data_IF_211092467480
#
_entry.id   IF_211092467480
#
_cell.length_a   1.000
_cell.length_b   1.000
_cell.length_c   1.000
_cell.angle_alpha   90.00
_cell.angle_beta   90.00
_cell.angle_gamma   90.00
#
_symmetry.space_group_name_H-M   'P 1'
#
loop_
_entity.id
_entity.type
_entity.pdbx_description
1 polymer ?
#
# COMPACT_ATOMS: atom_id res chain seq x y z
N UNK A 1 -4.79 -30.26 6.00
CA UNK A 1 -5.78 -29.82 5.03
C UNK A 1 -4.42 -28.37 4.97
N UNK A 2 -3.82 -28.21 3.23
CA UNK A 2 -2.86 -27.31 3.05
C UNK A 2 -3.47 -26.20 3.95
N UNK A 3 -2.09 -24.82 4.30
CA UNK A 3 -2.99 -23.88 5.69
C UNK A 3 -3.11 -22.60 3.81
N UNK A 4 -4.05 -21.82 4.48
CA UNK A 4 -4.76 -20.92 3.26
C UNK A 4 -3.47 -19.71 3.52
N UNK A 5 -3.48 -19.42 1.43
CA UNK A 5 -2.10 -18.48 1.18
C UNK A 5 -2.63 -17.25 1.13
N UNK A 6 -2.47 -15.76 1.65
CA UNK A 6 -2.48 -14.39 1.42
C UNK A 6 -1.21 -13.54 0.84
N UNK A 7 -1.75 -13.17 -0.60
CA UNK A 7 -0.14 -12.34 -0.95
C UNK A 7 -0.45 -10.63 -0.19
N UNK A 8 0.82 -10.32 -0.25
CA UNK A 8 0.95 -8.97 0.46
C UNK A 8 1.56 -7.60 -0.73
N UNK A 9 1.22 -6.33 -0.70
CA UNK A 9 1.58 -5.69 -1.59
C UNK A 9 2.08 -4.66 -0.79
N UNK A 10 3.26 -4.17 -0.32
CA UNK A 10 3.70 -2.84 -0.09
C UNK A 10 2.95 -1.60 -0.94
N UNK A 11 2.79 -0.67 -0.09
CA UNK A 11 2.81 0.80 0.03
C UNK A 11 3.67 1.60 -1.01
N UNK A 12 4.12 2.90 -0.82
CA UNK A 12 5.03 4.11 -0.84
C UNK A 12 5.71 4.09 -0.50
N UNK A 13 6.96 4.08 0.01
CA UNK A 13 8.06 4.26 0.81
C UNK A 13 9.18 2.93 0.71
N UNK A 14 8.53 2.09 -0.55
CA UNK A 14 9.62 0.66 -0.68
C UNK A 14 10.66 0.55 -1.87
N UNK A 15 10.57 2.03 -2.30
CA UNK A 15 10.94 2.58 -4.20
C UNK A 15 12.65 2.84 -4.31
N UNK A 16 13.03 2.14 -4.41
CA UNK A 16 15.01 2.86 -4.08
C UNK A 16 15.36 2.76 -5.57
N UNK A 17 16.33 3.48 -5.92
CA UNK A 17 17.51 3.46 -7.13
C UNK A 17 18.05 2.12 -7.45
N UNK A 18 17.16 1.90 -8.44
CA UNK A 18 17.98 0.44 -9.55
C UNK A 18 17.10 -0.49 -8.59
N UNK A 19 15.90 -0.86 -8.02
CA UNK A 19 14.93 -1.52 -7.63
C UNK A 19 14.49 -2.57 -8.92
N UNK A 20 15.01 -2.22 -9.95
CA UNK A 20 14.59 -3.17 -11.48
C UNK A 20 15.64 -3.76 -11.83
N UNK A 21 16.86 -2.83 -11.85
CA UNK A 21 17.58 -3.69 -12.35
C UNK A 21 18.14 -5.21 -12.68
N UNK A 22 17.82 -6.16 -11.72
CA UNK A 22 17.81 -7.40 -11.75
C UNK A 22 16.42 -7.99 -11.78
N UNK A 23 15.38 -7.53 -11.69
CA UNK A 23 14.59 -7.72 -12.01
C UNK A 23 14.22 -7.65 -13.53
N UNK A 24 14.64 -6.82 -14.37
CA UNK A 24 14.16 -6.91 -15.54
C UNK A 24 14.89 -7.69 -16.39
N UNK A 25 16.32 -8.65 -15.58
CA UNK A 25 16.82 -9.69 -16.48
C UNK A 25 15.89 -10.69 -15.80
N UNK A 26 15.11 -10.56 -15.27
CA UNK A 26 14.16 -12.05 -15.71
C UNK A 26 13.16 -11.86 -17.02
N UNK A 27 12.75 -12.74 -17.79
CA UNK A 27 12.54 -12.73 -18.62
C UNK A 27 10.80 -12.21 -18.33
N UNK A 28 10.02 -12.95 -17.57
CA UNK A 28 9.06 -13.06 -17.13
C UNK A 28 8.73 -12.23 -16.68
N UNK A 29 9.30 -11.30 -16.08
CA UNK A 29 9.25 -9.93 -15.33
C UNK A 29 9.42 -8.75 -16.14
N UNK A 30 9.72 -9.10 -17.42
CA UNK A 30 10.23 -7.72 -17.99
C UNK A 30 9.09 -7.85 -19.42
N UNK A 31 9.00 -8.46 -19.64
CA UNK A 31 7.68 -9.05 -20.32
C UNK A 31 6.17 -8.41 -19.51
N UNK A 32 5.79 -8.42 -18.58
CA UNK A 32 4.99 -7.66 -17.91
C UNK A 32 5.63 -6.03 -17.67
N UNK A 33 6.38 -5.63 -17.47
CA UNK A 33 6.81 -4.28 -17.65
C UNK A 33 6.82 -3.47 -18.66
N UNK A 34 7.09 -4.09 -19.58
CA UNK A 34 6.73 -3.77 -21.49
C UNK A 34 5.13 -3.86 -21.40
N UNK A 35 4.20 -4.74 -21.26
CA UNK A 35 2.79 -4.82 -20.92
C UNK A 35 2.54 -3.40 -20.48
N UNK A 36 2.92 -2.87 -19.19
CA UNK A 36 2.89 -1.86 -18.49
C UNK A 36 2.81 -0.46 -19.29
N UNK A 37 4.24 -0.49 -20.07
CA UNK A 37 4.63 0.86 -20.47
C UNK A 37 3.89 1.65 -20.90
N UNK A 38 2.51 1.22 -21.83
CA UNK A 38 1.73 1.88 -22.89
C UNK A 38 1.05 2.78 -21.64
N UNK A 39 0.69 2.40 -20.47
CA UNK A 39 -0.09 2.96 -19.33
C UNK A 39 0.79 3.75 -18.50
N UNK A 40 1.99 3.23 -18.02
CA UNK A 40 2.57 3.97 -16.97
C UNK A 40 3.62 4.90 -17.86
N UNK A 41 4.23 5.03 -18.66
CA UNK A 41 5.05 5.81 -19.14
C UNK A 41 6.17 5.05 -20.56
N UNK A 42 6.59 5.89 -21.51
CA UNK A 42 8.12 5.19 -22.31
C UNK A 42 9.26 5.14 -20.96
N UNK A 43 9.31 6.15 -19.79
CA UNK A 43 10.20 5.97 -18.98
C UNK A 43 10.03 5.15 -17.92
N UNK A 44 9.28 4.27 -18.27
CA UNK A 44 8.73 3.23 -16.94
C UNK A 44 10.29 2.31 -16.73
N UNK A 45 10.99 2.02 -17.61
CA UNK A 45 12.41 1.44 -17.42
C UNK A 45 13.31 2.07 -16.71
N UNK A 46 13.57 3.23 -17.10
CA UNK A 46 14.60 4.50 -16.27
C UNK A 46 14.08 4.73 -15.23
N UNK A 47 12.75 4.62 -14.61
CA UNK A 47 11.91 4.49 -13.35
C UNK A 47 12.96 3.39 -12.65
N UNK A 48 12.79 2.35 -13.39
CA UNK A 48 13.19 1.21 -12.43
C UNK A 48 14.47 0.85 -12.24
N UNK A 49 15.29 1.60 -13.32
CA UNK A 49 17.37 1.28 -13.57
C UNK A 49 18.12 2.68 -13.13
N UNK A 50 17.37 3.88 -13.34
CA UNK A 50 18.51 4.65 -13.37
C UNK A 50 17.95 5.97 -12.85
N UNK A 51 17.16 6.02 -12.21
CA UNK A 51 16.22 7.06 -11.93
C UNK A 51 17.18 7.18 -10.27
N UNK A 52 17.82 8.62 -10.15
CA UNK A 52 17.45 8.88 -8.66
C UNK A 52 16.85 8.20 -7.36
N UNK A 53 16.91 8.82 -6.26
CA UNK A 53 16.27 8.29 -5.11
C UNK A 53 15.49 9.31 -4.89
N UNK A 54 16.07 10.74 -4.82
CA UNK A 54 14.81 12.03 -5.04
C UNK A 54 13.94 12.17 -5.83
N UNK A 55 13.97 11.67 -6.99
CA UNK A 55 13.18 11.96 -8.10
C UNK A 55 12.60 10.72 -8.39
N UNK A 56 12.58 9.62 -7.93
CA UNK A 56 12.00 8.60 -7.78
C UNK A 56 10.65 8.42 -6.88
N UNK A 57 11.12 9.01 -5.84
CA UNK A 57 10.39 9.05 -3.98
C UNK A 57 9.33 10.48 -4.63
N UNK A 58 9.28 10.81 -5.56
CA UNK A 58 8.49 11.89 -6.21
C UNK A 58 6.80 11.23 -6.16
N UNK A 59 5.55 11.16 -5.55
CA UNK A 59 4.42 10.57 -5.90
C UNK A 59 4.06 10.00 -6.76
N UNK A 60 4.00 10.98 -8.10
CA UNK A 60 4.12 10.61 -9.17
C UNK A 60 4.62 9.73 -10.14
N UNK A 61 5.82 9.18 -9.77
CA UNK A 61 6.88 8.52 -9.85
C UNK A 61 7.15 7.22 -9.35
N UNK A 62 6.82 7.51 -7.92
CA UNK A 62 6.98 6.12 -7.08
C UNK A 62 5.68 5.03 -7.45
N UNK A 63 4.51 5.53 -7.17
CA UNK A 63 3.48 4.85 -7.74
C UNK A 63 3.88 3.75 -8.74
N UNK A 64 4.21 4.73 -10.54
CA UNK A 64 4.41 3.92 -11.60
C UNK A 64 5.24 2.89 -10.94
N UNK A 65 6.34 2.95 -10.14
CA UNK A 65 7.71 2.40 -10.39
C UNK A 65 7.64 1.22 -9.21
N UNK A 66 6.89 1.58 -8.55
CA UNK A 66 6.38 0.60 -6.91
C UNK A 66 5.62 -0.55 -7.74
N UNK A 67 4.40 0.14 -8.49
CA UNK A 67 3.07 -0.80 -9.16
C UNK A 67 3.78 -1.82 -10.13
N UNK A 68 4.77 -1.50 -10.98
CA UNK A 68 4.99 -2.09 -12.15
C UNK A 68 6.33 -3.16 -11.60
N UNK A 69 6.79 -2.86 -10.80
CA UNK A 69 7.92 -4.08 -9.57
C UNK A 69 6.64 -4.85 -8.74
N UNK A 70 5.58 -4.37 -8.53
CA UNK A 70 4.94 -5.91 -7.37
C UNK A 70 4.20 -6.64 -8.50
N UNK A 71 3.68 -5.54 -9.66
CA UNK A 71 2.70 -6.65 -10.50
C UNK A 71 4.00 -7.93 -11.70
N UNK A 72 5.38 -7.04 -11.89
CA UNK A 72 6.13 -8.26 -12.54
C UNK A 72 6.59 -9.09 -11.62
N UNK A 73 6.91 -8.73 -10.14
CA UNK A 73 7.96 -9.55 -9.24
C UNK A 73 6.69 -10.95 -8.86
N UNK A 74 5.50 -10.53 -8.50
CA UNK A 74 4.75 -11.60 -8.44
C UNK A 74 4.07 -11.72 -9.68
N UNK A 75 3.55 -11.81 -10.71
CA UNK A 75 3.56 -12.68 -11.92
C UNK A 75 4.80 -13.51 -12.02
N UNK A 76 6.11 -13.34 -11.91
CA UNK A 76 7.05 -14.02 -12.53
C UNK A 76 7.26 -15.12 -11.41
N UNK A 77 7.35 -14.98 -9.91
CA UNK A 77 7.00 -15.53 -9.05
C UNK A 77 5.81 -16.84 -8.95
N UNK A 78 4.22 -16.36 -9.39
CA UNK A 78 3.16 -17.62 -9.62
C UNK A 78 3.68 -18.17 -11.09
N UNK A 79 4.65 -17.82 -11.94
CA UNK A 79 4.87 -18.15 -12.81
C UNK A 79 5.44 -19.38 -12.60
N UNK A 80 6.38 -19.32 -11.94
CA UNK A 80 7.81 -20.27 -11.20
C UNK A 80 6.91 -21.08 -10.66
N UNK A 81 6.16 -21.00 -9.52
CA UNK A 81 5.25 -21.92 -8.93
C UNK A 81 3.37 -22.20 -9.48
N UNK A 82 3.33 -23.53 -10.20
CA UNK A 82 2.41 -23.18 -10.76
C UNK A 82 1.26 -24.07 -10.07
N UNK A 83 1.60 -24.60 -8.40
CA UNK A 83 1.03 -25.07 -7.52
C UNK A 83 0.83 -24.25 -6.80
N UNK A 84 1.09 -23.07 -6.96
CA UNK A 84 0.46 -21.85 -5.65
C UNK A 84 -0.95 -21.63 -6.04
N UNK A 85 -1.61 -22.16 -4.76
CA UNK A 85 -3.12 -21.60 -4.65
C UNK A 85 -3.12 -20.31 -3.77
N UNK A 86 -3.62 -19.32 -3.93
CA UNK A 86 -4.12 -18.10 -3.71
C UNK A 86 -5.43 -18.22 -2.80
N UNK A 87 -5.17 -17.75 -1.25
CA UNK A 87 -6.70 -17.83 -0.60
C UNK A 87 -7.35 -16.65 -0.23
N UNK A 88 -6.63 -15.04 -1.04
CA UNK A 88 -6.56 -14.21 -0.43
C UNK A 88 -5.54 -13.09 -1.09
N UNK A 89 -5.50 -11.89 -1.33
CA UNK A 89 -4.84 -11.09 -1.00
C UNK A 89 -4.90 -9.28 -0.59
N UNK A 90 -3.80 -8.78 0.26
CA UNK A 90 -4.15 -7.63 0.94
C UNK A 90 -2.81 -6.77 0.50
N UNK A 91 -2.95 -5.17 0.12
CA UNK A 91 -2.34 -4.29 -0.41
C UNK A 91 -2.30 -3.40 0.50
N UNK A 92 -1.23 -2.92 1.00
CA UNK A 92 -1.10 -1.81 1.72
C UNK A 92 -1.48 0.10 0.75
N UNK A 93 -2.26 0.96 0.97
CA UNK A 93 -2.27 1.91 0.41
C UNK A 93 -2.67 1.48 -0.95
N UNK A 94 -1.53 1.91 -2.15
CA UNK A 94 -1.39 2.12 -3.67
C UNK A 94 -1.52 0.41 -3.69
N UNK A 95 -0.79 -0.38 -3.08
CA UNK A 95 -0.82 -1.75 -2.90
C UNK A 95 -1.40 -2.33 -3.07
N UNK A 96 -3.14 -2.47 -2.76
CA UNK A 96 -4.36 -3.17 -3.61
C UNK A 96 -4.26 -3.13 -4.42
N UNK A 97 -4.00 -2.54 -5.53
CA UNK A 97 -4.30 -2.28 -6.55
C UNK A 97 -3.27 -3.64 -7.35
N UNK A 98 -2.26 -3.65 -6.83
CA UNK A 98 -1.35 -5.38 -6.95
C UNK A 98 -2.17 -6.41 -7.20
N UNK A 99 -2.85 -6.19 -5.42
CA UNK A 99 -3.59 -7.59 -5.18
C UNK A 99 -4.71 -7.64 -5.59
N UNK A 100 -5.12 -6.63 -6.17
CA UNK A 100 -6.42 -6.61 -7.58
C UNK A 100 -5.64 -7.41 -8.68
N UNK A 101 -4.75 -7.44 -9.26
CA UNK A 101 -4.13 -8.00 -10.30
C UNK A 101 -3.71 -9.63 -9.59
N UNK A 102 -2.65 -9.55 -8.65
CA UNK A 102 -3.25 -11.35 -8.12
C UNK A 102 -4.25 -11.60 -7.83
N UNK A 103 -5.43 -11.38 -6.93
CA UNK A 103 -7.12 -11.78 -6.82
C UNK A 103 -7.40 -12.00 -8.41
N UNK A 104 -6.69 -11.86 -9.69
CA UNK A 104 -7.55 -11.71 -10.57
C UNK A 104 -9.02 -10.59 -11.01
N UNK A 105 -8.99 -9.60 -10.10
CA UNK A 105 -9.90 -8.68 -10.49
C UNK A 105 -9.61 -7.68 -11.65
N UNK A 106 -8.53 -7.69 -11.53
CA UNK A 106 -8.06 -6.27 -12.78
C UNK A 106 -6.70 -7.08 -13.49
N UNK A 107 -6.96 -6.76 -14.99
CA UNK A 107 -5.61 -6.73 -15.96
C UNK A 107 -4.20 -6.34 -15.18
N UNK A 108 -3.54 -6.47 -16.17
CA UNK A 108 -2.20 -6.32 -15.72
C UNK A 108 -2.44 -4.07 -15.94
N UNK A 109 -3.28 -4.59 -17.93
CA UNK A 109 -3.08 -3.28 -18.48
C UNK A 109 -4.41 -2.29 -17.66
N UNK A 110 -5.40 -2.48 -17.63
CA UNK A 110 -6.11 -2.12 -16.84
C UNK A 110 -5.85 -1.46 -15.43
N UNK A 111 -4.98 -2.65 -14.62
CA UNK A 111 -4.40 -1.74 -13.41
C UNK A 111 -3.26 -0.77 -13.70
N UNK A 112 -2.21 -0.72 -14.67
CA UNK A 112 -1.40 0.40 -15.11
C UNK A 112 -2.30 1.35 -15.42
N UNK A 113 -3.63 1.23 -16.19
CA UNK A 113 -4.28 2.91 -16.31
C UNK A 113 -4.65 3.43 -15.16
N UNK A 114 -5.31 2.39 -14.03
CA UNK A 114 -5.57 2.99 -12.89
C UNK A 114 -4.34 3.62 -11.99
N UNK A 115 -3.47 3.14 -11.69
CA UNK A 115 -2.05 3.54 -11.18
C UNK A 115 -1.49 4.93 -11.61
N UNK A 116 -1.51 4.76 -13.27
CA UNK A 116 -0.97 6.26 -13.83
C UNK A 116 -2.06 7.22 -13.92
N UNK A 117 -3.29 7.47 -13.58
CA UNK A 117 -4.38 8.08 -13.20
C UNK A 117 -4.34 8.18 -11.52
N UNK A 118 -4.26 7.44 -10.64
CA UNK A 118 -4.28 7.93 -9.47
C UNK A 118 -2.49 8.85 -8.99
N UNK A 119 -1.57 8.25 -9.25
CA UNK A 119 0.28 8.63 -9.24
C UNK A 119 0.04 10.58 -10.14
N UNK A 120 -1.08 10.09 -11.14
CA UNK A 120 -1.25 11.80 -11.85
C UNK A 120 -2.18 12.86 -10.75
N UNK A 121 -3.37 12.38 -10.12
CA UNK A 121 -4.30 13.23 -9.33
C UNK A 121 -3.68 12.67 -7.87
N UNK A 122 -3.26 12.05 -7.40
CA UNK A 122 -2.26 12.56 -6.31
C UNK A 122 -0.98 13.57 -6.14
N UNK A 123 -0.79 13.53 -7.59
CA UNK A 123 0.80 14.35 -7.78
C UNK A 123 0.16 16.42 -7.67
N UNK A 124 -1.18 16.14 -8.41
CA UNK A 124 -2.19 17.33 -8.69
C UNK A 124 -2.45 17.75 -7.05
N UNK A 125 -2.89 16.96 -6.42
CA UNK A 125 -3.15 17.19 -5.16
C UNK A 125 -1.78 17.92 -3.77
N UNK A 126 -0.99 17.44 -4.45
CA UNK A 126 -0.04 17.85 -3.56
C UNK A 126 0.96 19.06 -4.13
N UNK A 127 0.75 19.28 -5.22
CA UNK A 127 0.78 20.41 -6.17
C UNK A 127 -0.01 21.97 -6.04
N UNK A 128 -1.15 21.74 -5.27
CA UNK A 128 -2.90 22.36 -5.66
C UNK A 128 -2.66 22.88 -3.96
N UNK A 129 -2.24 21.96 -2.72
CA UNK A 129 -1.76 22.71 -1.56
C UNK A 129 -1.39 23.96 -1.04
N UNK A 130 -1.87 24.63 -0.27
CA UNK A 130 -1.76 26.48 -0.13
C UNK A 130 -0.47 26.30 0.91
N UNK A 131 -0.41 25.54 1.61
CA UNK A 131 0.67 25.44 2.17
C UNK A 131 1.52 23.92 2.44
N UNK A 132 2.81 23.85 3.27
CA UNK A 132 3.09 22.30 3.54
C UNK A 132 2.20 21.81 4.37
N UNK A 133 1.97 20.29 3.77
CA UNK A 133 1.37 19.47 4.22
C UNK A 133 2.26 17.96 4.22
N UNK A 134 1.87 16.99 4.93
CA UNK A 134 2.63 15.82 4.88
C UNK A 134 2.19 14.64 5.61
N UNK A 135 3.06 13.95 6.40
CA UNK A 135 2.98 12.61 7.29
C UNK A 135 3.76 12.77 7.92
N UNK A 136 2.93 12.33 9.45
CA UNK A 136 4.28 11.70 10.85
C UNK A 136 3.84 10.42 10.99
N UNK A 137 4.74 9.54 10.61
CA UNK A 137 4.99 8.39 11.04
C UNK A 137 4.56 8.35 12.95
N UNK A 138 3.62 7.51 13.83
CA UNK A 138 3.80 7.48 14.85
C UNK A 138 3.84 6.11 15.61
N UNK A 139 4.96 6.10 16.62
CA UNK A 139 4.44 4.51 17.43
C UNK A 139 4.74 5.13 18.96
N UNK A 140 3.75 3.98 19.73
CA UNK A 140 3.38 3.84 21.03
C UNK A 140 2.72 2.62 21.14
N UNK A 141 2.77 2.60 22.66
CA UNK A 141 2.04 0.43 22.67
C UNK A 141 0.69 0.43 22.40
N UNK A 142 -0.16 1.60 22.29
CA UNK A 142 -1.50 1.19 21.68
C UNK A 142 -2.24 2.05 20.76
N UNK A 143 -2.31 2.31 19.64
CA UNK A 143 -2.37 3.13 18.79
C UNK A 143 -4.10 3.54 18.96
N UNK A 144 -5.02 3.11 20.11
CA UNK A 144 -6.31 3.69 20.33
C UNK A 144 -5.80 4.83 20.73
N UNK A 145 -5.00 5.08 21.51
CA UNK A 145 -4.59 6.39 21.82
C UNK A 145 -3.67 7.64 21.21
N UNK A 146 -3.67 7.33 19.72
CA UNK A 146 -3.11 8.45 19.13
C UNK A 146 -4.67 8.62 17.76
N UNK A 147 -5.48 7.52 17.85
CA UNK A 147 -6.77 7.87 17.37
C UNK A 147 -7.08 8.96 17.99
N UNK A 148 -7.24 8.84 19.65
CA UNK A 148 -8.16 10.12 20.67
C UNK A 148 -7.07 11.17 20.40
N UNK A 149 -6.11 11.42 20.89
CA UNK A 149 -5.31 12.45 20.69
C UNK A 149 -4.92 13.20 20.10
N UNK A 150 -5.43 12.44 18.44
CA UNK A 150 -5.09 13.45 17.31
C UNK A 150 -6.58 14.39 16.90
N UNK A 151 -7.46 13.84 17.73
CA UNK A 151 -8.55 14.35 17.49
C UNK A 151 -8.68 15.43 18.44
N UNK A 152 -7.56 15.87 19.41
CA UNK A 152 -7.22 17.10 20.04
C UNK A 152 -6.78 18.17 19.46
N UNK A 153 -5.70 17.72 18.13
CA UNK A 153 -4.97 18.97 17.54
C UNK A 153 -6.08 19.40 16.04
N UNK A 154 -6.29 20.78 16.10
CA UNK A 154 -7.02 21.14 14.67
C UNK A 154 -6.36 20.93 13.74
N UNK A 155 -6.51 20.00 12.36
CA UNK A 155 -5.61 20.02 11.55
C UNK A 155 -5.16 18.53 11.32
N UNK A 156 -5.21 17.71 12.59
CA UNK A 156 -4.41 16.34 12.07
C UNK A 156 -5.19 15.31 11.85
N UNK A 157 -4.90 14.48 10.90
CA UNK A 157 -6.13 13.34 10.89
C UNK A 157 -5.08 12.11 11.14
N UNK A 158 -6.00 10.71 11.35
CA UNK A 158 -5.23 9.36 11.59
C UNK A 158 -5.31 9.19 9.66
N UNK A 159 -4.19 8.68 9.05
CA UNK A 159 -4.34 8.68 7.61
C UNK A 159 -3.95 7.10 7.53
N UNK A 160 -3.06 6.26 8.51
CA UNK A 160 -2.86 5.31 8.30
C UNK A 160 -2.87 4.49 9.78
N UNK A 161 -3.41 2.92 9.75
CA UNK A 161 -3.46 2.54 11.23
C UNK A 161 -2.60 0.72 10.45
N UNK A 162 -1.49 0.87 10.98
CA UNK A 162 -0.71 -0.38 10.09
C UNK A 162 -0.49 -1.23 11.25
N UNK A 163 -0.69 -1.49 12.42
CA UNK A 163 -0.11 -2.35 13.59
C UNK A 163 -1.04 -2.13 14.88
N UNK A 164 -1.03 -2.70 15.85
CA UNK A 164 -1.42 -2.06 16.81
C UNK A 164 -0.58 -0.99 18.04
N UNK A 165 0.63 -0.77 17.28
CA UNK A 165 1.35 0.23 18.03
C UNK A 165 1.75 0.70 17.12
N UNK A 166 1.23 0.90 15.73
CA UNK A 166 1.85 2.14 14.97
C UNK A 166 0.98 2.20 13.75
N UNK A 167 1.21 3.83 13.44
CA UNK A 167 0.25 4.43 12.33
C UNK A 167 0.40 5.33 11.89
N UNK A 168 -0.04 6.69 10.85
CA UNK A 168 0.75 7.80 10.40
C UNK A 168 -0.20 8.69 10.59
N UNK A 169 -0.30 9.95 10.72
CA UNK A 169 -0.96 10.85 11.18
C UNK A 169 -0.57 11.92 9.61
N UNK A 170 -1.88 12.22 9.38
CA UNK A 170 -1.53 13.59 8.27
C UNK A 170 -1.95 15.08 8.65
N UNK A 171 -2.08 16.00 7.97
CA UNK A 171 -1.84 17.22 8.03
C UNK A 171 -1.21 18.75 8.07
N UNK A 172 -1.48 19.69 7.87
CA UNK A 172 -0.51 20.40 7.63
C UNK A 172 0.75 20.03 8.51
N UNK A 173 2.16 20.51 7.93
CA UNK A 173 3.51 20.64 8.58
C UNK A 173 3.36 20.91 9.92
N UNK A 174 2.51 22.46 10.05
CA UNK A 174 2.42 22.89 11.47
C UNK A 174 1.48 22.69 12.28
N UNK A 175 0.29 21.60 11.74
CA UNK A 175 -0.26 21.13 13.01
C UNK A 175 0.05 19.25 13.46
N UNK A 176 1.60 19.09 12.42
CA UNK A 176 1.97 17.71 12.82
C UNK A 176 3.29 18.15 13.76
N UNK A 177 3.59 19.21 14.01
CA UNK A 177 4.77 19.51 14.58
C UNK A 177 3.93 20.20 15.56
N UNK A 178 2.74 21.03 15.88
CA UNK A 178 1.69 20.99 17.43
C UNK A 178 1.52 19.49 17.68
N UNK A 179 0.89 18.75 17.48
CA UNK A 179 1.24 16.97 18.00
C UNK A 179 2.22 16.85 18.57
N UNK A 180 3.26 16.78 17.84
CA UNK A 180 4.47 16.30 18.40
C UNK A 180 4.89 17.12 19.92
N UNK A 181 4.96 18.41 19.64
CA UNK A 181 5.02 19.30 20.81
C UNK A 181 4.38 19.06 21.99
N UNK A 182 2.49 18.77 21.70
CA UNK A 182 2.07 18.56 22.78
C UNK A 182 2.29 17.17 23.21
N UNK A 183 2.71 16.21 22.25
CA UNK A 183 2.65 14.64 22.91
C UNK A 183 4.01 14.78 23.67
N UNK A 184 5.33 15.23 23.37
CA UNK A 184 6.33 16.15 24.33
C UNK A 184 5.77 16.70 25.67
N UNK A 185 5.04 17.78 25.64
CA UNK A 185 4.80 18.46 26.86
C UNK A 185 3.64 17.70 27.94
N UNK A 186 3.11 16.66 27.40
CA UNK A 186 1.91 16.49 28.26
C UNK A 186 2.65 14.55 28.19
N UNK A 187 3.96 14.24 28.17
CA UNK A 187 4.38 13.14 28.41
C UNK A 187 3.55 11.48 27.95
N UNK A 188 3.10 12.21 26.52
CA UNK A 188 2.56 11.05 26.08
C UNK A 188 3.34 9.66 25.54
N UNK A 189 3.47 8.45 25.72
CA UNK A 189 3.81 7.57 25.48
C UNK A 189 4.20 6.97 23.65
N UNK A 190 4.31 8.19 22.83
CA UNK A 190 4.38 8.67 21.64
C UNK A 190 5.35 8.62 20.80
N UNK A 191 5.69 7.91 19.98
CA UNK A 191 7.33 8.91 19.33
C UNK A 191 6.72 9.25 18.02
N UNK A 192 6.92 10.66 17.46
CA UNK A 192 6.17 11.12 16.13
C UNK A 192 8.04 11.14 14.96
N UNK A 193 7.63 11.29 14.17
CA UNK A 193 8.89 11.42 13.44
C UNK A 193 7.63 11.99 12.05
N UNK A 194 8.43 13.00 11.33
CA UNK A 194 7.72 13.56 10.19
C UNK A 194 8.55 12.54 8.89
N UNK A 195 7.62 12.35 7.85
CA UNK A 195 8.29 11.60 6.95
C UNK A 195 8.15 12.69 5.94
N UNK A 196 9.23 12.36 5.09
CA UNK A 196 9.42 12.75 3.81
C UNK A 196 8.78 12.35 2.35
N UNK A 197 7.48 12.99 3.05
CA UNK A 197 6.54 12.81 1.42
C UNK A 197 5.86 14.39 1.62
N UNK A 198 5.07 14.36 -0.17
CA UNK A 198 4.53 15.09 -0.99
C UNK A 198 3.04 15.85 -0.39
N UNK A 199 2.89 14.77 0.31
CA UNK A 199 1.10 15.51 0.93
C UNK A 199 0.67 14.34 2.37
N UNK A 200 -0.54 14.62 2.70
CA UNK A 200 -1.52 14.30 4.38
C UNK A 200 -1.87 12.78 3.50
N UNK A 201 -1.59 11.70 2.13
CA UNK A 201 -2.26 10.79 1.42
C UNK A 201 -3.49 10.18 2.73
N UNK A 202 -4.61 9.91 2.23
CA UNK A 202 -5.26 8.94 3.21
C UNK A 202 -5.94 10.36 3.83
N UNK A 203 -6.25 11.28 3.78
CA UNK A 203 -7.27 12.43 4.78
C UNK A 203 -7.81 12.80 3.86
N UNK A 204 -8.79 13.55 4.08
CA UNK A 204 -10.11 14.53 3.33
C UNK A 204 -9.39 15.44 2.24
N UNK A 205 -7.70 15.77 2.74
CA UNK A 205 -7.16 17.18 1.75
C UNK A 205 -6.75 16.10 0.29
N UNK A 206 -6.73 15.22 0.14
CA UNK A 206 -6.94 14.34 -0.92
C UNK A 206 -8.68 14.24 -1.60
N UNK A 207 -9.26 14.71 -1.64
CA UNK A 207 -11.01 15.05 -2.22
C UNK A 207 -11.00 15.52 -3.61
N UNK A 208 -9.95 15.87 -3.95
CA UNK A 208 -9.66 16.43 -5.40
C UNK A 208 -9.28 15.20 -6.09
N UNK A 209 -8.94 14.39 -5.56
CA UNK A 209 -8.09 13.11 -6.30
C UNK A 209 -9.45 12.45 -6.50
N UNK A 210 -10.42 12.41 -6.37
CA UNK A 210 -11.82 11.20 -6.31
C UNK A 210 -12.32 11.19 -7.34
N UNK A 211 -12.47 12.74 -8.21
CA UNK A 211 -13.09 12.39 -9.68
C UNK A 211 -12.35 12.09 -10.49
N UNK A 212 -10.62 12.35 -10.97
CA UNK A 212 -9.81 11.59 -11.91
C UNK A 212 -9.93 9.87 -11.69
N UNK A 213 -9.55 9.87 -10.60
CA UNK A 213 -9.89 8.79 -9.83
C UNK A 213 -11.01 7.52 -10.49
N UNK A 214 -12.26 8.15 -10.68
CA UNK A 214 -13.92 7.47 -10.73
C UNK A 214 -13.39 7.75 -12.22
N UNK A 215 -13.51 8.71 -12.92
CA UNK A 215 -13.21 8.63 -14.08
C UNK A 215 -12.26 7.57 -15.41
N UNK A 216 -10.94 7.45 -14.15
CA UNK A 216 -10.25 6.01 -14.71
C UNK A 216 -10.79 4.78 -14.49
N UNK A 217 -11.42 4.71 -13.33
CA UNK A 217 -12.36 3.53 -12.96
C UNK A 217 -13.36 3.24 -14.53
N UNK A 218 -14.11 4.09 -15.08
CA UNK A 218 -15.16 3.90 -15.91
C UNK A 218 -14.56 3.35 -16.59
N UNK A 219 -12.48 3.57 -17.17
CA UNK A 219 -12.37 3.26 -18.63
C UNK A 219 -11.64 1.52 -18.23
N UNK A 220 -12.21 1.63 -17.35
CA UNK A 220 -11.30 0.29 -17.21
C UNK A 220 -12.50 -0.72 -16.70
N UNK A 221 -12.18 -2.32 -16.50
CA UNK A 221 -13.46 -3.70 -16.18
C UNK A 221 -12.54 -3.89 -14.60
N UNK A 222 -13.49 -3.98 -13.45
CA UNK A 222 -13.15 -4.02 -12.65
C UNK A 222 -14.13 -5.75 -12.62
N UNK A 223 -13.73 -6.66 -12.29
CA UNK A 223 -13.82 -8.04 -11.73
C UNK A 223 -14.26 -8.45 -11.12
N UNK A 224 -15.30 -9.64 -10.59
CA UNK A 224 -15.40 -10.34 -9.10
C UNK A 224 -13.55 -10.97 -9.09
N UNK A 225 -13.09 -10.42 -7.80
CA UNK A 225 -11.98 -11.16 -7.50
C UNK A 225 -11.88 -12.69 -7.77
N UNK A 226 -11.06 -13.39 -8.28
CA UNK A 226 -11.25 -15.08 -7.75
C UNK A 226 -11.16 -15.99 -6.17
N UNK A 227 -10.64 -14.90 -5.93
CA UNK A 227 -10.45 -15.16 -3.95
C UNK A 227 -10.52 -13.69 -3.41
N UNK A 228 -10.79 -13.43 -2.05
CA UNK A 228 -11.24 -12.31 -1.48
C UNK A 228 -9.81 -11.37 -1.53
N UNK A 229 -10.27 -9.81 -1.67
CA UNK A 229 -9.05 -9.09 -1.52
C UNK A 229 -9.45 -8.25 -0.22
N UNK A 230 -8.30 -8.75 1.05
CA UNK A 230 -8.78 -7.86 2.62
C UNK A 230 -8.26 -6.52 1.80
N UNK A 231 -9.13 -5.74 2.22
CA UNK A 231 -8.91 -3.82 1.80
C UNK A 231 -9.05 -3.10 2.63
N UNK A 232 -7.80 -2.32 3.36
CA UNK A 232 -7.33 -1.84 4.73
C UNK A 232 -8.14 -0.54 4.40
N UNK A 233 -9.37 -0.15 3.34
CA UNK A 233 -10.29 0.75 3.21
C UNK A 233 -11.56 0.74 3.91
N UNK A 234 -11.95 -0.43 4.15
CA UNK A 234 -13.02 -1.17 4.73
C UNK A 234 -12.79 -2.25 6.12
N UNK A 235 -11.52 -2.61 6.13
CA UNK A 235 -11.11 -3.54 7.46
C UNK A 235 -11.77 -4.83 6.92
N UNK A 236 -12.41 -4.87 5.48
CA UNK A 236 -12.47 -6.37 5.60
C UNK A 236 -12.55 -7.33 4.01
N UNK A 237 -12.87 -8.51 3.78
CA UNK A 237 -13.01 -9.57 2.76
C UNK A 237 -13.87 -8.58 1.68
N UNK A 238 -13.55 -8.20 0.20
CA UNK A 238 -14.20 -7.94 -0.73
C UNK A 238 -14.07 -8.88 -2.00
N UNK A 239 -15.18 -8.95 -2.36
CA UNK A 239 -15.26 -9.54 -4.02
C UNK A 239 -16.60 -9.57 -4.65
N UNK A 240 -17.17 -7.92 -4.23
CA UNK A 240 -17.92 -7.33 -5.42
C UNK A 240 -17.51 -6.65 -6.40
N UNK A 241 -17.19 -6.02 -7.37
CA UNK A 241 -16.58 -5.49 -7.95
C UNK A 241 -16.82 -3.70 -7.51
N UNK A 242 -18.03 -3.84 -7.72
CA UNK A 242 -18.87 -2.20 -7.53
C UNK A 242 -18.35 -1.89 -5.74
N UNK A 243 -18.70 -2.65 -5.55
CA UNK A 243 -17.69 -2.20 -3.80
C UNK A 243 -16.15 -1.82 -3.87
N UNK A 244 -15.85 -3.28 -4.65
CA UNK A 244 -14.08 -2.68 -4.96
C UNK A 244 -13.92 -1.54 -5.22
N UNK A 245 -14.94 -1.03 -6.38
CA UNK A 245 -14.78 0.37 -6.91
C UNK A 245 -14.85 1.15 -6.05
N UNK A 246 -16.02 1.63 -5.62
CA UNK A 246 -16.38 2.60 -4.32
C UNK A 246 -14.89 2.66 -3.39
N UNK A 247 -14.49 1.39 -2.90
CA UNK A 247 -13.29 1.52 -1.55
C UNK A 247 -12.19 2.07 -2.59
N UNK A 248 -11.84 2.22 -4.16
CA UNK A 248 -10.53 2.29 -4.14
C UNK A 248 -10.94 3.84 -4.59
N UNK A 249 -12.02 4.92 -4.63
CA UNK A 249 -11.93 6.26 -4.33
C UNK A 249 -12.13 6.52 -3.07
N UNK A 250 -12.98 5.45 -2.10
CA UNK A 250 -12.43 5.90 -0.62
C UNK A 250 -11.68 6.10 0.00
N UNK A 251 -10.55 4.94 -0.36
CA UNK A 251 -9.21 5.02 -0.08
C UNK A 251 -8.51 6.69 -0.31
N UNK A 252 -8.90 7.61 -1.07
CA UNK A 252 -8.00 8.60 -1.24
C UNK A 252 -8.56 9.79 0.17
N UNK A 253 -9.73 9.74 1.09
CA UNK A 253 -9.71 9.83 1.89
C UNK A 253 -9.97 9.63 3.29
N UNK A 254 -10.16 8.68 3.14
CA UNK A 254 -10.18 7.80 4.18
C UNK A 254 -8.70 6.63 5.12
N UNK A 255 -8.68 7.04 6.35
CA UNK A 255 -7.89 6.13 6.60
C UNK A 255 -7.60 4.58 6.10
N UNK A 256 -6.73 4.51 5.98
CA UNK A 256 -6.03 3.01 5.56
C UNK A 256 -6.19 2.30 7.05
N UNK A 257 -6.93 1.28 7.10
CA UNK A 257 -7.13 0.12 7.94
C UNK A 257 -6.20 -1.35 7.72
N UNK A 258 -4.49 -0.90 8.04
CA UNK A 258 -4.03 -2.65 7.43
C UNK A 258 -4.20 -3.01 8.66
N UNK A 259 -3.96 -2.90 9.18
CA UNK A 259 -4.27 -4.07 10.82
C UNK A 259 -5.65 -4.77 10.31
N UNK A 260 -6.75 -4.12 10.37
CA UNK A 260 -8.15 -4.58 10.08
C UNK A 260 -7.74 -5.77 8.76
N UNK A 261 -7.42 -5.18 7.95
CA UNK A 261 -7.34 -5.82 6.94
C UNK A 261 -6.76 -7.46 7.08
N UNK A 262 -5.12 -6.97 7.66
CA UNK A 262 -4.35 -8.63 7.81
C UNK A 262 -5.32 -9.47 8.75
N UNK A 263 -5.80 -8.77 10.01
CA UNK A 263 -6.90 -9.71 10.91
C UNK A 263 -8.18 -9.92 10.27
N UNK A 264 -8.25 -9.59 9.07
CA UNK A 264 -10.01 -9.96 8.43
C UNK A 264 -8.99 -11.12 7.94
N UNK A 265 -8.22 -11.25 7.38
CA UNK A 265 -7.36 -12.31 6.52
C UNK A 265 -7.13 -13.54 7.51
N UNK A 266 -6.75 -13.31 8.64
CA UNK A 266 -6.25 -14.09 9.25
C UNK A 266 -7.42 -14.78 10.33
N UNK A 267 -8.45 -14.13 10.31
CA UNK A 267 -9.85 -14.85 10.38
C UNK A 267 -10.42 -16.00 9.67
N UNK A 268 -10.47 -15.36 8.06
CA UNK A 268 -11.14 -16.10 7.15
C UNK A 268 -9.54 -17.47 7.09
N UNK A 269 -8.61 -17.34 7.94
CA UNK A 269 -7.86 -19.40 7.55
C UNK A 269 -6.95 -18.37 7.53
N UNK A 270 -6.47 -17.48 6.70
CA UNK A 270 -4.94 -17.76 6.24
C UNK A 270 -4.13 -17.37 6.99
N UNK A 271 -2.87 -18.50 6.91
CA UNK A 271 -1.75 -18.65 7.67
C UNK A 271 -0.52 -19.02 7.48
N UNK A 272 -0.47 -18.77 5.83
CA UNK A 272 0.63 -18.46 4.97
C UNK A 272 0.70 -16.92 4.57
N UNK A 273 1.44 -16.17 4.98
CA UNK A 273 1.54 -14.74 4.38
C UNK A 273 2.76 -14.73 3.13
N UNK A 274 2.72 -13.98 2.41
CA UNK A 274 3.90 -14.22 0.89
C UNK A 274 3.66 -12.90 0.44
N UNK A 275 4.59 -12.26 0.77
CA UNK A 275 5.08 -11.05 0.07
C UNK A 275 6.28 -10.98 -0.91
N UNK A 276 6.17 -10.17 -2.11
CA UNK A 276 6.94 -10.79 -3.66
C UNK A 276 7.10 -9.27 -3.46
N UNK A 277 8.32 -8.67 -3.44
CA UNK A 277 9.04 -7.36 -3.83
C UNK A 277 10.16 -7.17 -3.76
N UNK A 278 10.99 -6.12 -4.24
CA UNK A 278 11.88 -5.87 -4.51
C UNK A 278 12.57 -5.29 -2.95
N UNK A 279 11.51 -4.89 -1.96
CA UNK A 279 11.33 -4.57 -0.68
C UNK A 279 10.31 -4.91 0.52
N UNK A 280 10.48 -5.93 0.74
CA UNK A 280 9.85 -6.65 1.71
C UNK A 280 9.16 -5.76 2.59
N UNK A 281 8.16 -5.28 3.11
CA UNK A 281 7.59 -4.32 4.16
C UNK A 281 6.51 -4.96 4.58
N UNK A 282 5.19 -5.32 4.56
CA UNK A 282 4.32 -5.50 4.94
C UNK A 282 4.36 -6.91 5.96
N UNK A 283 5.11 -7.69 5.47
CA UNK A 283 5.11 -8.88 6.04
C UNK A 283 6.14 -8.97 7.53
N UNK A 284 6.77 -8.03 7.59
CA UNK A 284 7.62 -7.59 8.41
C UNK A 284 6.48 -7.30 9.81
N UNK A 285 5.33 -6.94 9.24
CA UNK A 285 4.42 -6.51 10.43
C UNK A 285 3.40 -7.19 11.07
N UNK A 286 3.40 -8.60 10.13
CA UNK A 286 2.70 -9.39 10.92
C UNK A 286 2.62 -9.88 12.39
N UNK A 287 4.16 -10.04 12.54
CA UNK A 287 4.42 -10.20 13.93
C UNK A 287 3.40 -9.08 14.94
N UNK A 288 3.33 -8.04 14.72
CA UNK A 288 2.54 -7.33 16.02
C UNK A 288 1.42 -7.09 14.99
N UNK A 289 0.86 -7.35 14.38
CA UNK A 289 -0.65 -7.33 13.73
C UNK A 289 -1.43 -8.35 14.10
N UNK A 290 -1.10 -9.40 14.11
CA UNK A 290 -1.33 -10.40 14.87
C UNK A 290 -1.02 -11.02 16.45
N UNK A 291 -1.80 -9.81 17.11
CA UNK A 291 -1.44 -9.71 18.80
C UNK A 291 -2.79 -10.09 18.86
N UNK A 292 -3.28 -10.17 20.17
CA UNK A 292 -4.96 -10.05 20.51
C UNK A 292 -4.80 -8.50 21.56
N UNK A 293 -5.60 -8.67 22.43
CA UNK A 293 -5.98 -6.99 23.36
C UNK A 293 -4.82 -7.37 24.34
N UNK A 294 -4.28 -8.90 24.79
CA UNK A 294 -2.99 -8.04 25.73
C UNK A 294 -1.80 -8.51 25.14
N UNK A 295 -1.52 -8.37 23.73
CA UNK A 295 0.00 -8.61 23.34
C UNK A 295 0.36 -9.98 23.04
N UNK A 296 -0.59 -11.03 22.86
CA UNK A 296 -0.16 -12.59 23.14
C UNK A 296 -0.69 -12.60 21.68
N UNK A 297 0.50 -13.19 20.70
CA UNK A 297 0.19 -13.86 19.51
C UNK A 297 -0.82 -14.68 19.13
N UNK A 298 -1.86 -14.55 18.51
CA UNK A 298 -2.89 -15.09 18.10
C UNK A 298 -2.89 -16.54 17.48
N UNK A 299 -2.25 -16.55 16.89
CA UNK A 299 -1.23 -18.36 16.54
C UNK A 299 -0.46 -18.36 15.76
N UNK A 300 -0.24 -20.01 15.18
CA UNK A 300 1.41 -20.20 14.58
C UNK A 300 0.35 -19.67 12.89
N UNK A 301 1.61 -18.57 12.32
CA UNK A 301 1.61 -18.52 11.06
C UNK A 301 3.01 -18.16 10.48
N UNK A 302 3.07 -18.81 9.13
CA UNK A 302 4.06 -18.31 8.37
C UNK A 302 3.81 -17.51 7.75
N UNK A 303 5.09 -16.52 7.67
CA UNK A 303 5.30 -15.51 6.51
C UNK A 303 6.98 -15.72 5.81
N UNK A 304 6.41 -15.20 4.61
CA UNK A 304 7.83 -15.61 3.25
C UNK A 304 7.90 -14.25 2.85
N UNK A 305 8.90 -13.63 3.01
CA UNK A 305 9.37 -12.49 1.53
C UNK A 305 10.03 -13.04 0.85
N UNK A 306 9.58 -12.90 -0.33
CA UNK A 306 10.24 -13.28 -1.60
C UNK A 306 10.99 -12.05 -2.30
N UNK A 307 12.22 -11.96 -2.60
CA UNK A 307 12.87 -10.59 -2.97
C UNK A 307 13.60 -11.21 -4.70
N UNK A 308 13.87 -10.36 -5.49
CA UNK A 308 14.56 -10.40 -7.21
C UNK A 308 15.04 -11.48 -6.75
N UNK A 309 15.94 -11.64 -5.70
CA UNK A 309 17.11 -12.54 -5.66
C UNK A 309 16.42 -14.21 -6.12
N UNK A 310 15.34 -14.16 -5.05
CA UNK A 310 14.56 -15.61 -4.89
C UNK A 310 13.68 -15.91 -6.38
N UNK A 311 13.75 -15.22 -7.55
CA UNK A 311 13.02 -15.21 -8.69
C UNK A 311 14.17 -16.19 -9.52
N UNK A 312 13.12 -16.84 -10.38
CA UNK A 312 14.11 -18.07 -11.27
C UNK A 312 14.81 -16.93 -12.29
N UNK A 313 15.65 -17.73 -13.12
CA UNK A 313 16.07 -16.81 -14.02
C UNK A 313 15.67 -16.87 -15.72
#
# INVERSE_FOLDING_TARGET
MSQKVCALFAGQSVQEAGMGVELLKKPAARAVVERLKPSLGADLEALLTTTPDEVLALTFNAQRAIHASHVAHWLAYAAANPGLELDGSIGHSMGVVAALVAAGALSVEDSGVFIAARAKAFSACCKAFPEPMGLAAVSTDDFNDVVESAGEVPGVSVALWNTVGRGTLGGTMAALEAYAAKAASEDWPVKVKVLKVEGPYHTAAFAGAKAPMKAALDKITVQAPKVPVFMGTSGKAETDPARIRELLIEQTVACERHLEAVRAAYAAGCRNFVEVSFKPQPVTWLGEQLLDGDGVKLADFASLAVTTASLPA
#
